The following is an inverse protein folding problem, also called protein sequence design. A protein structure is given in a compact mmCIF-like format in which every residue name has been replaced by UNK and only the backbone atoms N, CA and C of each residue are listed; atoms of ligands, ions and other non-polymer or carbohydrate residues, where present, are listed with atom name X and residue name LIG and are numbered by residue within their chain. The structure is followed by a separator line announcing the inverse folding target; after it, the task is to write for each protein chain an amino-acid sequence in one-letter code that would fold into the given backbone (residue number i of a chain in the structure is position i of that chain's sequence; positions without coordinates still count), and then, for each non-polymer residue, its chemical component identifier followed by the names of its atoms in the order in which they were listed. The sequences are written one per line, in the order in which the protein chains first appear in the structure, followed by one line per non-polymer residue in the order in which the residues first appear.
data_IF_544704792821
#
_entry.id   IF_544704792821
#
_cell.length_a   1.000
_cell.length_b   1.000
_cell.length_c   1.000
_cell.angle_alpha   90.00
_cell.angle_beta   90.00
_cell.angle_gamma   90.00
#
_symmetry.space_group_name_H-M   'P 1'
#
loop_
_entity.id
_entity.type
_entity.pdbx_description
1 polymer ?
#
# COMPACT_ATOMS: atom_id res chain seq x y z
N UNK A 1 -16.81 -1.33 -18.02
CA UNK A 1 -16.59 -2.69 -16.74
C UNK A 1 -16.35 -2.24 -15.64
N UNK A 2 -17.09 -2.92 -14.46
CA UNK A 2 -16.71 -2.56 -13.06
C UNK A 2 -15.33 -2.70 -12.82
N UNK A 3 -14.94 -1.86 -12.12
CA UNK A 3 -13.46 -2.34 -11.45
C UNK A 3 -13.60 -3.31 -10.36
N UNK A 4 -11.87 -3.67 -9.76
CA UNK A 4 -12.08 -4.41 -8.37
C UNK A 4 -11.99 -3.87 -7.21
N UNK A 5 -12.50 -4.63 -6.13
CA UNK A 5 -12.19 -4.30 -5.03
C UNK A 5 -11.69 -5.15 -4.20
N UNK A 6 -10.73 -4.32 -3.22
CA UNK A 6 -9.79 -6.08 -2.41
C UNK A 6 -9.54 -4.51 -1.00
N UNK A 7 -9.93 -5.58 -0.16
CA UNK A 7 -9.77 -5.09 1.57
C UNK A 7 -9.11 -5.87 2.37
N UNK A 8 -8.46 -5.19 3.11
CA UNK A 8 -7.19 -5.63 4.39
C UNK A 8 -6.84 -5.08 5.38
N UNK A 9 -5.95 -5.49 5.48
CA UNK A 9 -5.05 -4.84 6.62
C UNK A 9 -3.58 -4.41 6.65
N UNK A 10 -3.50 -3.13 7.14
CA UNK A 10 -1.79 -2.43 6.82
C UNK A 10 -0.67 -3.63 7.75
N UNK A 11 -0.47 -4.68 7.52
CA UNK A 11 0.47 -5.53 7.66
C UNK A 11 -0.64 -6.99 8.57
N UNK A 12 0.19 -8.15 8.84
CA UNK A 12 -0.49 -9.11 9.72
C UNK A 12 0.44 -9.46 10.95
N UNK A 13 1.39 -8.79 11.63
CA UNK A 13 2.13 -9.53 12.41
C UNK A 13 1.95 -8.52 13.64
N UNK A 14 1.24 -8.76 14.32
CA UNK A 14 0.71 -7.80 15.69
C UNK A 14 0.14 -8.64 16.86
N UNK A 15 1.56 -8.95 18.23
CA UNK A 15 1.19 -9.30 19.39
C UNK A 15 -0.18 -9.23 19.78
N UNK A 16 -0.76 -8.17 19.82
CA UNK A 16 -2.02 -8.13 21.05
C UNK A 16 -3.38 -8.95 19.30
N UNK A 17 -3.32 -9.22 18.82
CA UNK A 17 -3.96 -9.87 17.95
C UNK A 17 -4.36 -11.47 17.80
N UNK A 18 -3.31 -12.04 19.06
CA UNK A 18 -3.11 -13.59 19.16
C UNK A 18 -4.06 -13.91 20.40
N UNK A 19 -4.95 -14.80 20.03
CA UNK A 19 -5.97 -15.18 21.30
C UNK A 19 -7.25 -14.21 21.06
N UNK A 20 -7.35 -13.44 20.17
CA UNK A 20 -7.89 -12.47 19.95
C UNK A 20 -8.85 -12.64 18.05
N UNK A 21 -8.02 -11.87 17.74
CA UNK A 21 -8.57 -12.59 16.16
C UNK A 21 -7.76 -13.64 15.50
N UNK A 22 -6.65 -14.21 16.07
CA UNK A 22 -5.88 -15.42 15.79
C UNK A 22 -6.28 -16.34 17.03
N UNK A 23 -6.69 -17.79 16.44
CA UNK A 23 -7.03 -18.62 17.24
C UNK A 23 -5.93 -19.03 18.28
N UNK A 24 -5.93 -19.02 19.30
CA UNK A 24 -5.50 -20.20 20.55
C UNK A 24 -4.39 -21.12 19.85
N UNK A 25 -2.86 -21.09 19.84
CA UNK A 25 -2.04 -21.99 19.24
C UNK A 25 -1.70 -22.27 18.22
N UNK A 26 -2.07 -20.61 17.42
CA UNK A 26 -1.81 -20.66 15.93
C UNK A 26 0.17 -19.94 16.05
N UNK A 27 0.60 -21.05 15.31
CA UNK A 27 2.43 -20.83 15.06
C UNK A 27 2.51 -19.25 14.08
N UNK A 28 2.91 -18.45 14.64
CA UNK A 28 3.18 -17.22 14.15
C UNK A 28 3.26 -17.40 12.53
N UNK A 29 3.97 -18.26 11.75
CA UNK A 29 4.48 -18.59 10.17
C UNK A 29 3.53 -18.50 9.91
N UNK A 30 2.23 -18.86 10.37
CA UNK A 30 0.91 -19.17 9.54
C UNK A 30 0.17 -18.24 10.18
N UNK A 31 0.30 -16.79 10.73
CA UNK A 31 -0.71 -15.67 10.73
C UNK A 31 -0.55 -15.11 9.19
N UNK A 32 0.16 -15.21 8.54
CA UNK A 32 -0.08 -14.57 6.71
C UNK A 32 -1.55 -15.55 6.55
N UNK A 33 -1.34 -16.88 6.10
CA UNK A 33 -2.12 -18.29 6.05
C UNK A 33 -3.57 -17.85 6.30
N UNK A 34 -3.56 -17.45 7.72
CA UNK A 34 -5.11 -17.58 8.19
C UNK A 34 -5.70 -16.07 7.99
N UNK A 35 -4.98 -14.97 7.78
CA UNK A 35 -5.51 -13.82 7.75
C UNK A 35 -5.59 -13.71 5.91
N UNK A 36 -4.57 -13.97 5.08
CA UNK A 36 -5.31 -14.30 3.70
C UNK A 36 -6.72 -14.59 3.27
N UNK A 37 -6.94 -15.91 3.97
CA UNK A 37 -7.84 -16.49 3.67
C UNK A 37 -9.35 -16.21 4.26
N UNK A 38 -9.36 -14.27 4.43
CA UNK A 38 -10.30 -13.98 5.51
C UNK A 38 -10.47 -12.69 4.38
N UNK A 39 -9.31 -11.80 3.90
CA UNK A 39 -9.42 -11.08 3.15
C UNK A 39 -9.02 -11.02 1.75
N UNK A 40 -8.89 -10.34 0.77
CA UNK A 40 -8.49 -9.96 -0.17
C UNK A 40 -7.25 -9.52 -0.96
N UNK A 41 -6.83 -8.86 0.15
CA UNK A 41 -5.46 -8.31 0.08
C UNK A 41 -4.90 -7.67 1.42
N UNK A 42 -3.45 -7.10 1.57
CA UNK A 42 -2.92 -7.28 3.06
C UNK A 42 -1.50 -5.88 2.11
N UNK A 43 -1.49 -4.88 2.77
CA UNK A 43 -0.56 -4.25 2.55
C UNK A 43 0.69 -4.68 3.41
N UNK A 44 2.22 -4.88 2.74
CA UNK A 44 3.03 -5.04 3.14
C UNK A 44 4.08 -3.83 4.04
N UNK A 45 4.15 -3.69 5.33
CA UNK A 45 4.78 -2.72 5.77
C UNK A 45 6.00 -2.75 6.02
N UNK A 46 6.78 -4.06 6.37
CA UNK A 46 8.29 -4.23 6.63
C UNK A 46 9.23 -3.62 6.06
N UNK A 47 9.11 -3.79 4.92
CA UNK A 47 9.74 -2.98 3.74
C UNK A 47 9.39 -1.50 3.55
N UNK A 48 8.85 -1.20 4.58
CA UNK A 48 9.07 0.42 5.06
C UNK A 48 10.55 0.39 5.95
N UNK A 49 10.58 -0.59 6.95
CA UNK A 49 11.72 -0.52 7.61
C UNK A 49 12.86 -0.68 7.00
N UNK A 50 12.63 -1.88 6.54
CA UNK A 50 14.24 -2.56 5.99
C UNK A 50 14.12 -2.89 4.40
N UNK A 51 15.31 -3.20 3.51
CA UNK A 51 14.67 -3.19 2.47
C UNK A 51 14.80 -5.26 2.52
N UNK A 52 13.99 -6.02 2.17
CA UNK A 52 13.44 -7.41 2.22
C UNK A 52 14.44 -8.43 1.68
N UNK A 53 14.43 -9.29 1.47
CA UNK A 53 15.36 -10.55 0.50
C UNK A 53 14.51 -10.81 -0.30
N UNK A 54 14.58 -11.74 -1.61
CA UNK A 54 13.79 -11.87 -2.68
C UNK A 54 13.00 -13.23 -1.79
N UNK A 55 13.87 -13.69 -1.33
CA UNK A 55 12.85 -15.26 -0.66
C UNK A 55 12.15 -14.53 0.00
N UNK A 56 12.12 -14.18 1.16
CA UNK A 56 10.56 -13.60 1.75
C UNK A 56 9.89 -12.78 0.71
N UNK A 57 9.36 -12.20 -0.02
CA UNK A 57 8.94 -11.77 -1.19
C UNK A 57 7.95 -13.18 -1.68
N UNK A 58 8.85 -14.04 -2.36
CA UNK A 58 8.35 -15.62 -2.47
C UNK A 58 7.65 -16.58 -1.97
N UNK A 59 8.31 -16.51 -0.27
CA UNK A 59 7.52 -16.95 0.39
C UNK A 59 6.49 -16.34 1.06
N UNK A 60 5.80 -14.91 0.77
CA UNK A 60 4.64 -14.59 1.08
C UNK A 60 4.04 -14.46 0.09
N UNK A 61 4.08 -14.91 -1.16
CA UNK A 61 3.45 -14.91 -2.11
C UNK A 61 3.09 -16.31 -2.05
N UNK A 62 3.75 -17.64 -1.80
CA UNK A 62 3.53 -18.75 -1.68
C UNK A 62 2.28 -19.33 -0.69
N UNK A 63 2.35 -18.58 0.77
CA UNK A 63 1.09 -18.46 1.46
C UNK A 63 -0.30 -18.40 1.49
N UNK A 64 -0.29 -17.00 0.52
CA UNK A 64 -1.42 -16.72 0.01
C UNK A 64 -2.59 -17.60 -0.96
N UNK A 65 -3.79 -17.21 -1.07
CA UNK A 65 -4.58 -17.71 -2.38
C UNK A 65 -4.35 -17.34 -3.95
N UNK A 66 -4.42 -18.13 -4.77
CA UNK A 66 -4.50 -17.76 -5.73
C UNK A 66 -5.14 -16.51 -5.86
N UNK A 67 -4.93 -15.97 -6.94
CA UNK A 67 -5.46 -13.81 -6.92
C UNK A 67 -5.74 -13.28 -5.79
N UNK A 68 -5.06 -13.71 -4.74
CA UNK A 68 -4.89 -12.82 -3.78
C UNK A 68 -3.53 -11.74 -4.10
N UNK A 69 -3.46 -10.23 -3.95
CA UNK A 69 -2.53 -9.41 -3.90
C UNK A 69 -1.99 -8.67 -2.38
N UNK A 70 -0.93 -8.18 -2.85
CA UNK A 70 -0.26 -7.36 -1.96
C UNK A 70 -0.41 -5.98 -2.09
N UNK A 71 -0.24 -4.69 -1.73
CA UNK A 71 -0.13 -4.06 -1.72
C UNK A 71 1.61 -3.77 -0.95
N UNK A 72 2.31 -2.97 -1.65
CA UNK A 72 3.87 -2.86 -0.81
C UNK A 72 4.32 -1.31 -0.42
N UNK A 73 4.53 -1.27 0.62
CA UNK A 73 5.30 0.22 1.10
C UNK A 73 6.70 0.34 0.93
N UNK A 74 6.57 1.05 0.04
CA UNK A 74 7.79 1.91 -0.24
C UNK A 74 8.91 2.26 1.19
N UNK A 75 10.58 2.07 0.50
CA UNK A 75 11.37 2.37 2.25
C UNK A 75 11.13 3.62 2.74
N UNK A 76 10.86 3.53 3.96
CA UNK A 76 11.04 5.00 4.67
C UNK A 76 12.22 5.84 4.44
N UNK A 77 13.66 5.32 3.98
CA UNK A 77 14.62 5.53 3.37
C UNK A 77 13.93 6.86 2.74
N UNK A 78 13.42 6.76 1.38
CA UNK A 78 12.83 7.11 0.13
C UNK A 78 12.23 8.60 0.76
N UNK A 79 11.47 8.00 1.38
CA UNK A 79 9.77 9.21 1.66
C UNK A 79 10.46 10.07 2.84
N UNK A 80 10.73 9.14 4.52
CA UNK A 80 10.75 9.67 5.21
C UNK A 80 12.25 10.71 5.81
N UNK A 81 13.88 9.95 5.16
CA UNK A 81 14.81 10.02 5.57
C UNK A 81 15.23 11.63 4.67
N UNK A 82 15.23 10.55 3.17
CA UNK A 82 15.64 11.88 2.09
C UNK A 82 14.81 12.78 1.72
N UNK A 83 13.17 12.79 1.96
CA UNK A 83 11.86 13.16 1.47
C UNK A 83 12.07 13.08 -0.28
N UNK A 84 12.30 12.25 -0.82
CA UNK A 84 12.10 12.24 -2.53
C UNK A 84 13.52 12.47 -3.08
N UNK A 85 14.68 13.58 -2.03
CA UNK A 85 15.81 13.79 -2.84
C UNK A 85 16.71 13.04 -3.21
N UNK A 86 17.42 12.75 -4.19
CA UNK A 86 18.55 12.09 -4.78
C UNK A 86 17.89 10.36 -4.93
N UNK A 87 16.70 10.42 -4.86
CA UNK A 87 16.19 9.00 -4.78
C UNK A 87 16.24 7.58 -5.86
N UNK A 88 17.02 8.08 -6.91
CA UNK A 88 16.66 7.27 -7.91
C UNK A 88 17.78 5.67 -7.47
N UNK A 89 18.82 5.65 -7.02
CA UNK A 89 19.58 4.73 -6.65
C UNK A 89 18.52 3.73 -5.02
N UNK A 90 18.55 4.42 -4.08
CA UNK A 90 17.37 4.10 -3.24
C UNK A 90 16.09 3.40 -3.60
N UNK A 91 15.24 4.15 -5.24
CA UNK A 91 14.01 3.64 -5.64
C UNK A 91 14.68 2.05 -6.14
N UNK A 92 16.11 1.66 -7.24
CA UNK A 92 16.12 0.63 -7.54
C UNK A 92 16.42 0.05 -6.80
N UNK A 93 17.29 0.23 -5.33
CA UNK A 93 17.70 -1.01 -4.64
C UNK A 93 16.21 -1.44 -3.70
N UNK A 94 14.90 -0.58 -3.87
CA UNK A 94 14.32 -1.30 -3.58
C UNK A 94 13.77 -2.30 -4.27
N UNK A 95 13.26 -2.11 -5.08
CA UNK A 95 12.64 -2.81 -6.49
C UNK A 95 13.64 -4.07 -6.77
N UNK A 96 15.28 -3.66 -6.38
CA UNK A 96 15.65 -5.01 -7.01
C UNK A 96 15.97 -6.14 -5.43
N UNK A 97 15.41 -5.32 -4.07
CA UNK A 97 15.15 -6.34 -3.12
C UNK A 97 14.29 -7.37 -3.13
N UNK A 98 13.56 -7.22 -4.20
CA UNK A 98 12.91 -8.98 -4.20
C UNK A 98 11.38 -8.38 -4.45
N UNK A 99 11.14 -7.16 -4.77
CA UNK A 99 9.22 -6.98 -4.80
C UNK A 99 8.99 -8.07 -5.86
N UNK A 100 9.60 -8.01 -7.05
CA UNK A 100 9.00 -8.36 -8.08
C UNK A 100 9.18 -9.87 -8.21
N UNK A 101 9.37 -10.82 -7.15
CA UNK A 101 9.44 -12.10 -6.26
C UNK A 101 8.18 -12.04 -6.06
N UNK A 102 7.20 -11.17 -5.94
CA UNK A 102 5.94 -11.45 -5.27
C UNK A 102 5.01 -11.78 -6.74
N UNK A 103 5.22 -11.39 -7.96
CA UNK A 103 4.96 -12.60 -9.29
C UNK A 103 3.47 -11.57 -9.44
N UNK A 104 2.21 -12.64 -9.79
CA UNK A 104 0.75 -12.57 -9.67
C UNK A 104 0.20 -11.47 -8.56
N UNK A 105 0.96 -11.70 -7.50
CA UNK A 105 0.66 -11.27 -6.14
C UNK A 105 1.24 -9.92 -6.11
N UNK A 106 1.92 -9.49 -6.64
CA UNK A 106 2.17 -8.01 -6.56
C UNK A 106 1.09 -7.08 -7.08
N UNK A 107 0.41 -6.03 -5.95
CA UNK A 107 0.21 -5.03 -6.25
C UNK A 107 0.40 -3.80 -6.10
N UNK A 108 -0.25 -2.73 -5.64
CA UNK A 108 0.19 -1.61 -6.04
C UNK A 108 0.99 -1.04 -5.26
N UNK A 109 2.07 0.04 -5.09
CA UNK A 109 3.25 0.56 -4.15
C UNK A 109 2.98 1.69 -3.67
N UNK A 110 2.57 1.60 -2.08
CA UNK A 110 2.60 3.24 -1.36
C UNK A 110 3.76 3.97 -1.01
N UNK A 111 3.76 5.37 -1.51
CA UNK A 111 4.51 5.73 -1.13
C UNK A 111 4.31 7.07 0.26
N UNK A 112 4.29 6.80 1.10
CA UNK A 112 3.96 7.70 2.61
C UNK A 112 5.08 8.81 2.79
N UNK A 113 4.41 9.74 2.54
CA UNK A 113 4.92 11.41 3.21
C UNK A 113 5.04 11.50 4.60
N UNK A 114 6.30 11.69 5.33
CA UNK A 114 5.92 12.73 6.45
C UNK A 114 5.30 13.85 6.52
N UNK A 115 4.50 14.26 7.85
CA UNK A 115 3.93 15.59 7.74
C UNK A 115 5.02 16.61 7.80
N UNK A 116 6.67 16.79 7.23
CA UNK A 116 7.21 17.40 7.82
C UNK A 116 7.97 18.01 6.36
N UNK A 117 7.25 16.69 5.47
CA UNK A 117 7.91 17.57 3.78
C UNK A 117 6.90 18.21 3.37
N UNK A 118 7.20 19.18 3.06
CA UNK A 118 6.56 20.46 1.93
C UNK A 118 6.40 19.56 0.56
N UNK A 119 5.33 20.10 -0.04
CA UNK A 119 4.97 20.38 -1.34
C UNK A 119 6.38 20.91 -2.13
N UNK A 120 6.65 20.69 -3.10
CA UNK A 120 7.43 20.84 -3.86
C UNK A 120 7.53 20.37 -5.44
N UNK A 121 7.11 21.29 -6.80
CA UNK A 121 6.57 20.93 -7.20
C UNK A 121 7.74 19.80 -8.24
N UNK A 122 8.71 20.32 -8.36
CA UNK A 122 10.01 19.90 -8.67
C UNK A 122 10.89 18.36 -8.89
N UNK A 123 10.49 18.48 -7.21
CA UNK A 123 10.84 16.95 -6.31
C UNK A 123 9.83 16.13 -6.34
N UNK A 124 8.73 16.10 -6.66
CA UNK A 124 7.48 15.59 -6.70
C UNK A 124 7.56 14.62 -8.14
N UNK A 125 7.55 16.05 -9.14
CA UNK A 125 7.32 15.79 -10.51
C UNK A 125 8.78 14.74 -10.58
N UNK A 126 9.89 15.00 -10.41
CA UNK A 126 11.02 14.35 -10.51
C UNK A 126 10.57 12.69 -9.73
N UNK A 127 10.25 12.75 -8.63
CA UNK A 127 10.16 11.35 -8.17
C UNK A 127 9.30 10.44 -8.77
N UNK A 128 7.99 11.08 -9.38
CA UNK A 128 6.69 9.66 -10.10
C UNK A 128 7.50 9.88 -11.36
N UNK A 129 8.79 10.83 -12.09
CA UNK A 129 9.52 9.96 -13.19
C UNK A 129 9.80 8.70 -12.90
N UNK A 130 10.60 8.34 -11.80
CA UNK A 130 11.27 7.06 -11.30
C UNK A 130 10.25 6.04 -11.54
N UNK A 131 8.95 6.49 -11.28
CA UNK A 131 8.17 5.08 -10.66
C UNK A 131 7.86 4.43 -11.94
N UNK A 132 7.98 3.28 -12.19
CA UNK A 132 8.10 2.14 -13.46
C UNK A 132 6.51 1.75 -13.36
N UNK A 133 5.38 1.81 -14.52
CA UNK A 133 4.12 1.72 -14.72
C UNK A 133 4.20 0.33 -15.35
N UNK A 134 4.92 -0.50 -14.91
CA UNK A 134 4.89 -2.47 -15.39
C UNK A 134 6.30 -2.89 -14.70
N UNK A 135 5.75 -4.50 -14.59
CA UNK A 135 6.88 -4.89 -13.60
C UNK A 135 7.97 -5.37 -14.43
N UNK A 136 8.23 -4.75 -16.19
CA UNK A 136 9.36 -5.32 -16.98
C UNK A 136 9.97 -3.82 -16.84
N UNK A 137 9.13 -2.90 -16.49
CA UNK A 137 10.30 -1.47 -16.49
C UNK A 137 10.35 -1.27 -14.94
N UNK A 138 9.83 -2.22 -14.57
CA UNK A 138 10.74 -1.98 -12.81
C UNK A 138 11.89 -3.16 -12.51
N UNK A 139 11.97 -4.29 -13.68
CA UNK A 139 13.08 -4.84 -14.03
C UNK A 139 14.03 -4.00 -14.24
N UNK A 140 13.83 -3.30 -15.27
CA UNK A 140 14.91 -2.48 -15.74
C UNK A 140 15.32 -1.70 -14.68
N UNK A 141 14.48 -0.64 -13.94
CA UNK A 141 14.81 0.53 -13.29
C UNK A 141 15.73 -0.23 -11.81
N UNK A 142 15.22 -1.94 -11.38
CA UNK A 142 16.05 -2.46 -10.39
C UNK A 142 17.83 -2.57 -11.09
N UNK A 143 17.95 -2.55 -12.25
CA UNK A 143 19.20 -2.94 -12.55
C UNK A 143 20.52 -1.88 -12.54
N UNK A 144 19.56 -0.38 -12.01
CA UNK A 144 20.19 0.76 -11.02
C UNK A 144 20.70 0.45 -9.68
N UNK A 145 20.19 -0.30 -9.33
CA UNK A 145 20.49 -0.65 -7.34
C UNK A 145 22.18 -0.51 -7.37
N UNK A 146 22.85 -0.02 -6.22
CA UNK A 146 24.30 -0.49 -5.61
C UNK A 146 24.17 -1.60 -5.00
N UNK A 147 25.69 -1.45 -4.50
CA UNK A 147 26.38 -2.31 -3.93
C UNK A 147 25.89 -2.96 -2.94
N UNK A 148 24.36 -2.30 -1.77
CA UNK A 148 24.16 -2.76 -0.62
C UNK A 148 22.77 -4.14 -1.07
N UNK A 149 22.93 -4.41 -1.91
CA UNK A 149 22.33 -6.10 -3.06
C UNK A 149 23.37 -6.87 -3.49
N UNK A 150 24.45 -6.94 -3.24
CA UNK A 150 25.27 -7.65 -3.80
C UNK A 150 24.97 -9.18 -3.51
N UNK A 151 24.81 -10.00 -4.59
CA UNK A 151 24.29 -11.42 -4.74
C UNK A 151 22.95 -11.27 -4.14
N UNK A 152 22.11 -10.40 -4.25
CA UNK A 152 20.91 -10.85 -3.32
C UNK A 152 19.78 -9.73 -4.03
N UNK A 153 20.43 -9.24 -5.18
CA UNK A 153 19.22 -8.59 -6.27
C UNK A 153 19.00 -9.50 -7.06
N UNK A 154 17.22 -8.80 -7.04
CA UNK A 154 16.52 -9.83 -8.27
C UNK A 154 16.14 -8.41 -8.90
N UNK A 155 16.83 -8.67 -10.63
CA UNK A 155 16.38 -7.71 -11.47
C UNK A 155 15.25 -8.47 -12.80
N UNK A 156 15.00 -9.48 -12.14
CA UNK A 156 14.41 -10.42 -13.73
C UNK A 156 12.54 -10.71 -12.80
N UNK A 157 11.68 -10.15 -14.16
CA UNK A 157 10.12 -10.46 -13.80
C UNK A 157 9.67 -11.37 -14.58
N UNK A 158 8.76 -12.20 -13.80
CA UNK A 158 8.60 -13.81 -14.34
C UNK A 158 7.47 -13.15 -15.95
N UNK A 159 6.53 -12.18 -15.98
CA UNK A 159 5.99 -11.99 -16.53
C UNK A 159 6.04 -10.06 -16.87
N UNK A 160 5.65 -9.17 -18.09
CA UNK A 160 4.87 -7.92 -17.54
C UNK A 160 3.52 -7.70 -17.57
N UNK A 161 3.51 -7.19 -16.06
CA UNK A 161 2.20 -7.19 -15.78
C UNK A 161 2.26 -5.13 -15.57
N UNK A 162 0.70 -4.77 -15.65
CA UNK A 162 0.92 -3.36 -14.94
C UNK A 162 1.46 -2.78 -13.31
N UNK A 163 2.06 -2.04 -12.81
CA UNK A 163 2.71 -1.84 -11.88
C UNK A 163 1.83 -0.05 -11.61
N UNK A 164 0.98 0.03 -10.36
CA UNK A 164 0.63 1.24 -10.01
C UNK A 164 0.89 1.70 -8.94
N UNK A 165 1.06 2.86 -8.65
CA UNK A 165 1.44 3.48 -7.31
C UNK A 165 0.31 4.37 -6.88
N UNK A 166 0.84 4.74 -5.57
CA UNK A 166 -0.34 5.53 -4.68
C UNK A 166 0.91 6.72 -4.05
N UNK A 167 0.41 8.34 -3.26
CA UNK A 167 1.20 8.46 -2.64
C UNK A 167 0.14 9.14 -1.52
N UNK A 168 0.43 9.03 -0.29
CA UNK A 168 -0.10 9.44 0.85
C UNK A 168 0.82 10.82 1.52
N UNK A 169 0.54 11.99 0.95
CA UNK A 169 0.96 13.18 2.04
C UNK A 169 0.29 13.25 3.24
N UNK A 170 1.06 14.09 3.70
CA UNK A 170 0.78 14.11 5.37
C UNK A 170 0.54 15.86 5.98
N UNK A 171 0.75 16.78 4.78
CA UNK A 171 0.84 18.20 4.72
C UNK A 171 0.20 18.84 3.79
N UNK A 172 -0.36 19.93 4.86
CA UNK A 172 -1.46 20.95 3.99
C UNK A 172 -0.77 21.33 2.64
N UNK A 173 0.50 21.72 2.61
CA UNK A 173 0.64 22.37 1.29
C UNK A 173 0.49 21.60 0.13
N UNK A 174 0.38 20.23 -0.04
CA UNK A 174 -0.09 19.49 -1.25
C UNK A 174 -1.70 19.65 -1.58
N UNK A 175 -2.24 20.33 -1.07
CA UNK A 175 -3.29 21.16 -1.31
C UNK A 175 -3.81 21.48 -2.43
N UNK A 176 -2.16 21.91 -2.68
CA UNK A 176 -1.83 22.92 -4.19
C UNK A 176 -2.48 21.60 -5.52
N UNK A 177 -3.36 22.07 -6.44
CA UNK A 177 -4.18 21.89 -7.56
C UNK A 177 -2.85 21.38 -8.54
N UNK A 178 -1.59 21.80 -8.73
CA UNK A 178 -0.40 21.39 -9.20
C UNK A 178 -0.24 19.84 -8.80
N UNK A 179 -0.07 19.73 -7.41
CA UNK A 179 0.10 18.02 -7.07
C UNK A 179 -0.59 17.17 -7.67
N UNK A 180 -2.48 17.37 -7.74
CA UNK A 180 -3.01 16.72 -8.20
C UNK A 180 -3.35 16.41 -9.63
N UNK A 181 -2.40 17.57 -10.21
CA UNK A 181 -2.39 17.78 -11.90
C UNK A 181 -1.00 16.17 -12.00
N UNK A 182 -0.21 16.84 -11.13
CA UNK A 182 1.32 15.61 -11.53
C UNK A 182 0.89 14.22 -11.11
N UNK A 183 -0.03 14.17 -10.14
CA UNK A 183 -0.20 12.62 -10.14
C UNK A 183 -0.86 11.90 -11.06
N UNK A 184 -2.17 12.85 -11.69
CA UNK A 184 -2.85 12.55 -13.08
C UNK A 184 -2.28 12.43 -14.31
N UNK A 185 -1.11 13.18 -14.62
CA UNK A 185 0.17 12.80 -15.43
C UNK A 185 0.40 11.83 -15.29
N UNK A 186 0.91 11.21 -13.83
CA UNK A 186 2.08 10.15 -14.08
C UNK A 186 1.05 8.99 -13.72
N UNK A 187 -0.10 9.36 -13.75
CA UNK A 187 -1.00 7.98 -13.50
C UNK A 187 -1.29 7.62 -12.06
N UNK A 188 -0.73 8.12 -11.08
CA UNK A 188 -0.55 7.94 -9.62
C UNK A 188 -1.35 8.14 -9.00
N UNK A 189 -1.98 7.45 -7.80
CA UNK A 189 -2.95 7.33 -7.05
C UNK A 189 -2.83 8.39 -6.13
N UNK A 190 -3.37 9.10 -5.66
CA UNK A 190 -3.78 9.86 -4.33
C UNK A 190 -4.65 8.97 -3.36
N UNK A 191 -3.84 9.09 -1.94
CA UNK A 191 -4.61 7.89 -0.96
C UNK A 191 -5.42 8.92 -0.54
N UNK A 192 -6.47 8.15 -0.24
CA UNK A 192 -7.47 8.88 0.42
C UNK A 192 -7.44 8.21 1.70
N UNK A 193 -7.75 8.80 3.27
CA UNK A 193 -7.19 8.40 4.29
C UNK A 193 -8.63 9.51 4.90
N UNK A 194 -8.69 8.56 6.29
CA UNK A 194 -9.54 9.09 7.05
C UNK A 194 -8.26 8.98 8.54
N UNK A 195 -7.97 9.98 9.38
CA UNK A 195 -7.01 10.09 10.34
C UNK A 195 -7.28 10.93 11.86
N UNK A 196 -8.48 10.74 11.72
CA UNK A 196 -9.14 10.89 12.73
C UNK A 196 -9.14 12.52 13.31
N UNK A 197 -9.23 13.28 12.14
CA UNK A 197 -8.35 14.89 12.16
C UNK A 197 -6.96 15.30 12.12
N UNK A 198 -5.94 14.16 12.46
CA UNK A 198 -4.53 14.59 12.70
C UNK A 198 -3.91 14.62 11.24
N UNK A 199 -4.17 14.60 10.17
CA UNK A 199 -3.35 15.10 8.79
C UNK A 199 -4.48 15.66 8.25
N UNK A 200 -4.17 16.36 6.56
CA UNK A 200 -4.78 16.53 6.21
C UNK A 200 -5.73 15.43 5.26
N UNK A 201 -7.26 15.45 5.30
CA UNK A 201 -8.30 14.98 4.20
C UNK A 201 -7.95 15.18 2.75
N UNK A 202 -7.68 14.28 1.85
CA UNK A 202 -7.67 14.30 0.36
C UNK A 202 -8.88 13.25 0.11
N UNK A 203 -9.39 14.14 -1.16
CA UNK A 203 -10.99 13.66 -1.76
C UNK A 203 -11.13 13.99 -2.39
N UNK A 204 -9.83 13.44 -3.71
CA UNK A 204 -9.74 13.84 -5.09
C UNK A 204 -9.19 12.10 -5.98
N UNK A 205 -9.62 11.76 -6.47
CA UNK A 205 -9.80 10.46 -7.59
C UNK A 205 -8.19 11.42 -8.38
N UNK A 206 -7.11 10.49 -8.46
CA UNK A 206 -6.59 10.97 -9.63
C UNK A 206 -5.93 10.31 -10.66
N UNK A 207 -6.00 8.34 -10.62
CA UNK A 207 -5.73 7.34 -11.33
C UNK A 207 -7.00 6.46 -11.25
N UNK A 208 -6.64 5.80 -12.36
CA UNK A 208 -7.20 4.54 -12.20
C UNK A 208 -7.46 3.79 -10.88
N UNK A 209 -6.56 3.94 -10.13
CA UNK A 209 -6.93 3.39 -8.62
C UNK A 209 -7.38 4.06 -8.04
N UNK A 210 -8.27 3.83 -6.87
CA UNK A 210 -8.75 4.00 -5.76
C UNK A 210 -7.83 3.60 -4.48
N UNK A 211 -6.88 4.51 -3.96
CA UNK A 211 -6.25 3.90 -2.69
C UNK A 211 -6.69 4.36 -1.13
N UNK A 212 -6.92 3.53 -0.80
CA UNK A 212 -7.78 4.04 0.55
C UNK A 212 -6.66 3.21 2.05
N UNK A 213 -6.70 4.22 3.16
CA UNK A 213 -6.20 3.86 4.24
C UNK A 213 -6.87 4.72 4.93
N UNK A 214 -7.43 3.73 6.13
CA UNK A 214 -8.73 3.81 7.17
C UNK A 214 -7.73 3.56 8.40
N UNK A 215 -6.75 4.90 9.20
CA UNK A 215 -6.67 4.60 10.39
C UNK A 215 -7.09 4.44 11.85
N UNK A 216 -8.87 4.68 11.27
CA UNK A 216 -9.34 4.72 12.69
C UNK A 216 -10.45 5.72 12.72
N UNK A 217 -11.51 6.02 13.22
CA UNK A 217 -12.25 7.15 13.52
C UNK A 217 -12.35 7.44 15.02
N UNK A 218 -12.15 8.72 14.79
CA UNK A 218 -12.03 9.84 16.01
C UNK A 218 -10.39 9.52 17.12
N UNK A 219 -10.13 8.18 17.02
CA UNK A 219 -8.44 7.86 17.53
C UNK A 219 -7.49 7.17 16.76
N UNK A 220 -6.48 7.94 16.40
CA UNK A 220 -5.67 7.50 15.25
C UNK A 220 -4.97 6.07 16.04
N UNK A 221 -5.21 5.17 14.67
CA UNK A 221 -4.69 3.66 14.83
C UNK A 221 -5.40 2.77 16.03
N UNK A 222 -6.52 3.48 16.85
CA UNK A 222 -6.92 2.69 17.67
C UNK A 222 -8.46 2.97 17.88
N UNK A 223 -8.97 3.89 16.83
CA UNK A 223 -10.51 4.17 16.73
C UNK A 223 -11.38 2.88 15.97
N UNK A 224 -11.70 2.25 16.52
CA UNK A 224 -12.77 1.17 15.53
C UNK A 224 -13.72 1.85 14.86
N UNK A 225 -14.22 1.24 13.64
CA UNK A 225 -14.93 2.63 12.84
C UNK A 225 -16.37 1.54 13.33
N UNK A 226 -17.42 2.62 13.53
CA UNK A 226 -19.00 2.30 13.37
C UNK A 226 -19.63 1.56 12.53
N UNK A 227 -21.04 0.86 12.54
CA UNK A 227 -21.65 0.12 11.31
C UNK A 227 -21.84 1.16 10.16
N UNK A 228 -22.17 2.34 10.81
CA UNK A 228 -22.90 3.38 9.88
C UNK A 228 -21.71 4.51 8.97
N UNK A 229 -20.41 4.23 9.73
CA UNK A 229 -18.91 4.88 9.05
C UNK A 229 -18.45 3.41 7.96
N UNK A 230 -19.08 2.69 8.11
CA UNK A 230 -18.00 1.34 7.27
C UNK A 230 -19.52 1.10 6.31
N UNK A 231 -20.64 1.41 6.88
CA UNK A 231 -21.56 1.92 5.83
C UNK A 231 -21.31 2.82 4.21
N UNK A 232 -21.07 3.87 4.94
CA UNK A 232 -20.81 5.25 4.07
C UNK A 232 -19.67 4.98 3.43
N UNK A 233 -18.86 3.91 4.33
CA UNK A 233 -17.29 3.48 3.11
C UNK A 233 -17.59 2.74 1.88
N UNK A 234 -18.62 1.61 2.38
CA UNK A 234 -19.13 0.83 1.49
C UNK A 234 -19.97 1.22 0.04
N UNK A 235 -20.28 2.53 0.80
CA UNK A 235 -21.39 2.96 -0.26
C UNK A 235 -20.38 3.80 -1.43
N UNK A 236 -19.26 4.60 -0.89
CA UNK A 236 -18.08 4.93 -1.74
C UNK A 236 -17.67 4.34 -2.89
N UNK A 237 -17.16 3.36 -2.17
CA UNK A 237 -16.55 1.94 -3.14
C UNK A 237 -16.96 1.84 -3.78
N UNK A 238 -18.31 1.03 -3.53
CA UNK A 238 -19.36 0.91 -4.56
C UNK A 238 -19.71 1.93 -6.01
N UNK A 239 -19.21 3.16 -5.37
CA UNK A 239 -19.57 4.29 -6.52
C UNK A 239 -18.26 4.27 -7.27
N UNK A 240 -17.16 4.41 -6.65
CA UNK A 240 -15.86 4.32 -7.35
C UNK A 240 -15.65 2.71 -8.47
N UNK A 241 -16.10 1.42 -8.01
CA UNK A 241 -15.94 0.49 -8.42
C UNK A 241 -16.74 0.63 -9.96
N UNK A 242 -18.27 0.88 -9.54
CA UNK A 242 -19.27 1.18 -10.26
C UNK A 242 -19.22 2.26 -11.59
N UNK A 243 -17.80 2.56 -11.51
CA UNK A 243 -17.21 3.94 -12.28
C UNK A 243 -16.20 3.76 -12.96
N UNK A 244 -15.72 2.02 -12.61
CA UNK A 244 -14.84 1.14 -13.51
C UNK A 244 -13.75 1.72 -12.74
N UNK A 245 -13.31 2.02 -11.82
CA UNK A 245 -12.10 2.27 -10.50
C UNK A 245 -11.84 0.99 -9.91
N UNK A 246 -10.49 0.51 -9.67
CA UNK A 246 -9.85 -0.32 -9.08
C UNK A 246 -9.92 0.13 -7.50
N UNK A 247 -10.54 -0.51 -6.69
CA UNK A 247 -10.43 0.37 -5.43
C UNK A 247 -9.79 -1.06 -4.67
N UNK A 248 -8.91 -0.44 -3.82
CA UNK A 248 -7.73 -0.92 -2.69
C UNK A 248 -7.94 -0.50 -1.30
N UNK A 249 -8.56 -1.21 -0.40
CA UNK A 249 -8.91 -0.05 1.50
C UNK A 249 -7.87 -0.98 1.96
N UNK A 250 -7.25 -0.71 2.74
CA UNK A 250 -6.55 -0.60 4.21
C UNK A 250 -6.78 -0.22 5.22
N UNK A 251 -6.68 -0.95 6.35
CA UNK A 251 -7.41 -0.92 7.66
C UNK A 251 -5.58 -0.71 8.36
N UNK A 252 -5.78 0.57 9.17
CA UNK A 252 -4.45 0.85 9.59
C UNK A 252 -4.37 0.89 11.49
N UNK A 253 -5.85 0.79 11.84
CA UNK A 253 -6.35 0.98 13.19
C UNK A 253 -5.91 -0.26 14.29
N UNK A 254 -4.85 -1.21 14.00
CA UNK A 254 -4.73 -2.30 14.56
C UNK A 254 -3.79 -1.77 16.20
N UNK A 255 -3.92 -0.95 16.78
CA UNK A 255 -3.16 -0.85 18.18
C UNK A 255 -4.18 -2.07 19.38
N UNK A 256 -5.68 -1.54 19.01
CA UNK A 256 -6.50 -2.09 19.63
C UNK A 256 -7.72 -3.38 18.39
N UNK A 257 -6.66 -4.12 17.84
CA UNK A 257 -6.86 -5.33 16.97
C UNK A 257 -8.36 -4.91 16.26
N UNK A 258 -8.89 -3.89 16.06
CA UNK A 258 -9.80 -3.51 15.27
C UNK A 258 -9.92 -3.62 13.80
N UNK A 259 -8.77 -3.75 12.97
CA UNK A 259 -8.82 -3.88 11.41
C UNK A 259 -8.71 -4.93 10.96
N UNK A 260 -8.59 -5.93 11.53
CA UNK A 260 -9.05 -7.37 11.03
C UNK A 260 -10.42 -7.71 10.83
N UNK A 261 -11.01 -7.09 12.03
CA UNK A 261 -12.58 -6.89 12.38
C UNK A 261 -13.28 -6.05 11.09
N UNK A 262 -12.68 -4.73 11.48
CA UNK A 262 -13.20 -3.79 10.26
C UNK A 262 -13.05 -3.87 9.02
N UNK A 263 -12.17 -4.48 8.66
CA UNK A 263 -11.82 -5.31 6.61
C UNK A 263 -12.60 -6.08 6.75
N UNK A 264 -13.05 -7.41 7.57
CA UNK A 264 -14.08 -8.32 7.16
C UNK A 264 -15.62 -7.52 7.34
N UNK A 265 -15.37 -6.62 8.10
CA UNK A 265 -16.88 -6.08 8.15
C UNK A 265 -17.64 -4.87 6.80
N UNK A 266 -16.45 -4.72 6.24
CA UNK A 266 -16.10 -4.15 5.07
C UNK A 266 -16.60 -4.70 3.80
N UNK A 267 -15.94 -6.18 3.79
CA UNK A 267 -15.81 -7.01 2.89
C UNK A 267 -17.53 -7.67 3.05
N UNK A 268 -17.87 -7.96 4.29
CA UNK A 268 -19.14 -8.60 4.14
C UNK A 268 -20.76 -7.78 3.47
N UNK A 269 -20.34 -5.99 3.99
CA UNK A 269 -21.09 -5.06 3.17
C UNK A 269 -20.69 -5.25 1.77
N UNK A 270 -19.69 -5.23 1.20
CA UNK A 270 -19.36 -4.94 -0.33
C UNK A 270 -19.98 -5.62 -1.33
N UNK A 271 -20.07 -7.57 -0.67
CA UNK A 271 -20.65 -8.20 -1.38
C UNK A 271 -19.84 -9.48 -2.39
#
# INVERSE_FOLDING_TARGET
MSGTVLVGTSGWRYPPWRGTFYPPGLVQRRELEYLSRRVTSIEINGSFYSLQRPESYRAWAAQVPAGFVFAVKGPRFVTHLKQLRDVAVPVANFLASGVLGLGPALGPVLWQLPPRMRFDADRVAEFLALLPSTTAAAARAATGHDDRLHGRALVETDADRPLCHAVEPRHESFRDPAFTALLREHGVALVLSDSAGTWPVFDEVTAGLVYLRLHGQGELYAGGYTAEALDGWAQRIRGWRDAGHDVVCYFDNDAKVHAPTDALALIDRLG
#
